data_IF_849906439184
#
_entry.id   IF_849906439184
#
_cell.length_a   1.000
_cell.length_b   1.000
_cell.length_c   1.000
_cell.angle_alpha   90.00
_cell.angle_beta   90.00
_cell.angle_gamma   90.00
#
_symmetry.space_group_name_H-M   'P 1'
#
loop_
_entity.id
_entity.type
_entity.pdbx_description
1 polymer ?
#
# COMPACT_ATOMS: atom_id res chain seq x y z
N UNK A 1 5.46 -12.07 -7.03
CA UNK A 1 4.12 -12.37 -7.35
C UNK A 1 3.80 -11.15 -8.52
N UNK A 2 3.83 -10.21 -8.73
CA UNK A 2 4.26 -9.25 -9.85
C UNK A 2 4.99 -10.22 -11.25
N UNK A 3 5.98 -10.95 -10.96
CA UNK A 3 6.54 -11.93 -12.00
C UNK A 3 5.55 -13.17 -12.36
N UNK A 4 4.66 -13.13 -11.94
CA UNK A 4 3.73 -14.65 -11.79
C UNK A 4 2.80 -14.01 -12.62
N UNK A 5 2.26 -12.39 -12.58
CA UNK A 5 0.81 -11.65 -13.42
C UNK A 5 0.05 -11.51 -12.10
N UNK A 6 0.04 -11.54 -10.84
CA UNK A 6 -0.72 -11.35 -10.18
C UNK A 6 -0.44 -10.06 -9.27
N UNK A 7 -1.26 -9.57 -8.51
CA UNK A 7 -1.56 -8.65 -8.12
C UNK A 7 -2.23 -8.75 -6.60
N UNK A 8 -1.61 -8.23 -5.09
CA UNK A 8 -2.57 -8.46 -4.51
C UNK A 8 -3.57 -7.47 -3.62
N UNK A 9 -3.12 -5.89 -3.52
CA UNK A 9 -4.28 -5.34 -3.49
C UNK A 9 -5.24 -5.49 -2.41
N UNK A 10 -4.16 -5.82 -1.23
CA UNK A 10 -4.14 -5.92 0.20
C UNK A 10 -3.21 -5.63 1.25
N UNK A 11 -2.03 -5.13 0.45
CA UNK A 11 -0.92 -5.23 1.04
C UNK A 11 -1.07 -3.83 2.90
N UNK A 12 -1.13 -4.34 3.72
CA UNK A 12 -1.29 -3.69 5.20
C UNK A 12 -0.67 -4.13 6.22
N UNK A 13 -0.26 -3.59 7.26
CA UNK A 13 0.21 -4.43 8.71
C UNK A 13 -0.48 -5.28 8.57
N UNK A 14 -1.67 -5.31 9.07
CA UNK A 14 -2.32 -6.40 9.50
C UNK A 14 -2.25 -7.63 8.91
N UNK A 15 -1.94 -7.63 7.39
CA UNK A 15 -1.67 -8.88 6.66
C UNK A 15 -0.35 -9.16 5.96
N UNK A 16 0.71 -8.37 7.07
CA UNK A 16 1.80 -9.05 7.03
C UNK A 16 2.53 -10.02 8.22
N UNK A 17 1.88 -11.27 7.75
CA UNK A 17 2.86 -11.89 9.64
C UNK A 17 4.57 -12.13 9.38
N UNK A 18 4.49 -12.69 10.72
CA UNK A 18 6.21 -12.63 11.48
C UNK A 18 5.86 -13.90 11.75
N UNK A 19 7.28 -14.60 11.33
CA UNK A 19 7.40 -15.70 12.44
C UNK A 19 8.74 -16.00 12.28
N UNK A 20 9.30 -16.26 13.20
CA UNK A 20 10.70 -16.23 13.36
C UNK A 20 11.82 -15.26 12.67
N UNK A 21 11.11 -14.16 12.42
CA UNK A 21 11.84 -12.85 11.80
C UNK A 21 11.83 -12.69 10.69
N UNK A 22 11.38 -13.40 10.11
CA UNK A 22 10.53 -13.45 8.34
C UNK A 22 9.41 -12.65 8.57
N UNK A 23 9.33 -12.04 7.45
CA UNK A 23 8.07 -11.24 7.29
C UNK A 23 7.24 -11.93 6.13
N UNK A 24 6.12 -12.13 5.98
CA UNK A 24 5.45 -12.91 5.07
C UNK A 24 4.29 -11.92 4.57
N UNK A 25 4.26 -11.89 3.48
CA UNK A 25 2.39 -11.08 2.97
C UNK A 25 1.59 -12.63 2.64
N UNK A 26 0.63 -12.22 3.55
CA UNK A 26 -0.99 -13.53 3.76
C UNK A 26 -1.70 -12.54 3.35
N UNK A 27 -3.24 -13.41 3.29
CA UNK A 27 -4.41 -12.64 2.97
C UNK A 27 -4.84 -12.16 1.52
N UNK A 28 -5.08 -12.77 0.34
CA UNK A 28 -4.92 -12.70 -0.97
C UNK A 28 -6.61 -12.59 -0.75
N UNK A 29 -7.48 -12.13 -0.15
CA UNK A 29 -8.92 -12.13 -0.60
C UNK A 29 -8.93 -11.03 -1.82
N UNK A 30 -8.26 -9.93 -1.90
CA UNK A 30 -8.35 -8.96 -2.53
C UNK A 30 -7.34 -9.28 -4.22
N UNK A 31 -6.29 -10.01 -4.31
CA UNK A 31 -5.85 -10.85 -5.05
C UNK A 31 -6.45 -10.97 -6.16
N UNK A 32 -5.90 -10.42 -7.19
CA UNK A 32 -6.24 -10.61 -8.71
C UNK A 32 -5.32 -10.81 -10.28
N UNK A 33 -5.47 -10.88 -11.33
CA UNK A 33 -4.67 -11.26 -12.37
C UNK A 33 -4.23 -9.83 -12.77
N UNK A 34 -2.90 -9.39 -13.26
CA UNK A 34 -2.26 -8.21 -13.84
C UNK A 34 -2.81 -7.98 -15.58
N UNK A 35 -3.53 -8.74 -16.44
CA UNK A 35 -3.69 -9.11 -17.47
C UNK A 35 -5.46 -8.53 -17.27
N UNK A 36 -6.01 -8.17 -16.05
CA UNK A 36 -7.28 -7.84 -16.17
C UNK A 36 -8.41 -8.48 -16.47
N UNK A 37 -8.19 -9.51 -16.51
CA UNK A 37 -9.02 -11.17 -16.95
C UNK A 37 -10.29 -11.60 -15.21
N UNK A 38 -9.77 -10.92 -14.53
CA UNK A 38 -10.87 -11.19 -12.86
C UNK A 38 -10.87 -9.65 -12.81
N UNK A 39 -12.37 -9.90 -12.10
CA UNK A 39 -12.83 -8.26 -11.64
C UNK A 39 -12.17 -7.81 -10.56
N UNK A 40 -11.64 -6.55 -10.26
CA UNK A 40 -10.94 -6.20 -9.29
C UNK A 40 -11.77 -5.96 -8.19
N UNK A 41 -11.15 -6.56 -6.69
CA UNK A 41 -12.22 -6.14 -5.44
C UNK A 41 -11.55 -5.07 -4.58
N UNK A 42 -11.11 -3.96 -4.51
CA UNK A 42 -10.75 -2.92 -3.96
C UNK A 42 -10.53 -3.83 -2.29
N UNK A 43 -9.82 -3.68 -1.75
CA UNK A 43 -9.04 -3.75 -0.43
C UNK A 43 -9.47 -2.33 0.62
N UNK A 44 -8.33 -2.66 1.75
CA UNK A 44 -8.65 -1.08 2.49
C UNK A 44 -8.26 0.20 2.22
N UNK A 45 -9.01 1.39 1.85
CA UNK A 45 -8.59 2.28 0.73
C UNK A 45 -7.92 2.95 1.74
N UNK A 46 -7.47 2.96 2.80
CA UNK A 46 -6.35 3.95 3.63
C UNK A 46 -5.37 3.27 2.70
N UNK A 47 -4.89 2.54 2.16
CA UNK A 47 -3.52 2.22 1.83
C UNK A 47 -3.48 1.98 0.21
N UNK A 48 -4.54 2.51 -0.34
CA UNK A 48 -5.12 2.63 -1.77
C UNK A 48 -4.24 3.41 -2.28
N UNK A 49 -3.60 4.10 -3.61
CA UNK A 49 -3.70 5.12 -4.61
C UNK A 49 -4.91 5.71 -5.24
N UNK A 50 -4.88 7.01 -5.21
CA UNK A 50 -6.00 8.07 -5.92
C UNK A 50 -6.50 7.85 -7.13
N UNK A 51 -5.52 6.47 -7.81
CA UNK A 51 -5.82 5.67 -9.41
C UNK A 51 -6.72 5.11 -8.89
N UNK A 52 -6.95 4.13 -7.80
CA UNK A 52 -7.88 3.15 -7.54
C UNK A 52 -9.23 3.80 -6.76
N UNK A 53 -9.10 4.95 -6.25
CA UNK A 53 -10.09 5.18 -5.34
C UNK A 53 -11.27 5.76 -6.77
N UNK A 54 -10.38 5.91 -7.93
CA UNK A 54 -11.25 6.66 -9.07
C UNK A 54 -11.48 5.92 -10.48
N UNK A 55 -11.49 4.38 -10.07
CA UNK A 55 -11.72 3.22 -10.74
C UNK A 55 -10.44 3.19 -12.01
N UNK A 56 -9.37 3.77 -11.75
CA UNK A 56 -8.41 3.41 -12.56
C UNK A 56 -7.64 2.22 -12.40
N UNK A 57 -7.78 0.98 -12.75
CA UNK A 57 -6.92 -0.41 -12.50
C UNK A 57 -5.73 -0.59 -13.39
N UNK A 58 -5.21 0.29 -14.48
CA UNK A 58 -4.33 -0.25 -15.58
C UNK A 58 -3.11 -0.65 -14.76
N UNK A 59 -2.58 -0.34 -13.49
CA UNK A 59 -1.52 -0.39 -13.28
C UNK A 59 -1.41 -0.67 -11.66
N UNK A 60 -1.91 -2.47 -11.90
CA UNK A 60 -2.31 -3.16 -10.66
C UNK A 60 -1.08 -3.35 -9.83
N UNK A 61 0.23 -3.14 -10.39
CA UNK A 61 1.46 -3.49 -9.71
C UNK A 61 2.05 -2.41 -8.99
N UNK A 62 1.66 -1.18 -9.29
CA UNK A 62 1.86 -0.29 -8.67
C UNK A 62 1.43 0.33 -7.67
N UNK A 63 -0.05 -0.20 -7.36
CA UNK A 63 -1.01 -0.41 -5.96
C UNK A 63 -0.44 -1.10 -5.00
N UNK A 64 0.65 -1.72 -5.00
CA UNK A 64 0.68 -2.91 -3.71
C UNK A 64 2.23 -2.11 -3.68
N UNK A 65 2.89 -1.54 -4.52
CA UNK A 65 3.90 -0.72 -4.34
C UNK A 65 3.68 0.66 -3.51
N UNK A 66 2.46 1.47 -3.76
CA UNK A 66 1.60 2.49 -2.92
C UNK A 66 1.72 1.54 -1.66
N UNK A 67 0.43 0.58 -1.56
CA UNK A 67 0.18 0.26 -0.40
C UNK A 67 1.64 -0.30 0.38
N UNK A 68 2.31 -0.86 0.00
CA UNK A 68 3.61 -1.06 1.16
C UNK A 68 4.22 0.05 2.05
N UNK A 69 4.50 0.89 0.59
CA UNK A 69 4.99 2.59 1.38
C UNK A 69 3.71 2.85 2.22
N UNK A 70 2.96 3.19 2.54
CA UNK A 70 1.51 3.32 2.77
C UNK A 70 1.81 2.56 4.30
N UNK A 71 1.78 1.28 4.18
CA UNK A 71 2.25 0.23 5.21
C UNK A 71 3.23 0.76 6.38
N UNK A 72 4.52 0.81 5.67
CA UNK A 72 5.78 1.27 6.50
C UNK A 72 5.71 2.61 6.90
N UNK A 73 4.83 3.61 5.78
CA UNK A 73 4.62 4.76 6.32
C UNK A 73 3.74 4.99 7.98
N UNK A 74 3.05 4.44 8.05
CA UNK A 74 1.74 4.09 9.36
C UNK A 74 2.82 3.46 10.33
N UNK A 75 3.79 2.69 10.40
CA UNK A 75 4.50 1.91 11.17
C UNK A 75 5.48 2.22 11.63
N UNK A 76 5.88 3.21 11.05
CA UNK A 76 6.79 4.41 11.50
C UNK A 76 6.59 5.71 12.34
N UNK A 77 5.82 5.80 11.99
CA UNK A 77 4.53 6.81 12.44
C UNK A 77 4.32 6.37 14.01
N UNK A 78 3.90 5.05 14.25
CA UNK A 78 2.83 4.05 15.14
C UNK A 78 1.76 4.93 15.67
N UNK A 79 1.26 5.21 14.28
CA UNK A 79 -0.29 5.82 14.54
C UNK A 79 -1.37 5.45 13.24
N UNK A 80 -2.71 4.87 13.00
CA UNK A 80 -3.18 4.35 11.99
C UNK A 80 -3.46 5.31 11.17
N UNK A 81 -3.49 4.75 9.85
CA UNK A 81 -3.41 6.07 8.45
C UNK A 81 -5.02 6.68 8.59
N UNK A 82 -5.02 8.02 8.53
CA UNK A 82 -6.23 8.50 8.50
C UNK A 82 -7.82 7.72 7.07
N UNK A 83 -8.82 7.62 7.46
CA UNK A 83 -10.11 7.01 6.64
C UNK A 83 -10.26 8.36 5.76
N UNK A 84 -9.84 9.51 6.01
CA UNK A 84 -10.42 10.60 5.24
C UNK A 84 -9.67 11.86 5.60
N UNK A 85 -10.52 13.22 4.69
CA UNK A 85 -9.85 14.29 4.90
C UNK A 85 -8.33 15.00 4.45
N UNK A 86 -7.67 15.88 4.98
CA UNK A 86 -6.37 16.39 4.50
C UNK A 86 -5.37 15.31 4.32
N UNK A 87 -4.71 14.62 5.23
CA UNK A 87 -4.21 14.06 5.37
C UNK A 87 -4.12 12.68 4.97
N UNK A 88 -5.52 11.71 4.23
CA UNK A 88 -5.68 11.07 3.32
C UNK A 88 -5.52 11.65 2.11
N UNK A 89 -5.46 12.63 1.81
CA UNK A 89 -5.19 13.55 0.50
C UNK A 89 -3.97 13.43 0.30
N UNK A 90 -3.01 14.16 1.26
CA UNK A 90 -1.46 14.49 1.28
C UNK A 90 -0.82 13.18 1.42
N UNK A 91 -1.27 11.85 1.17
CA UNK A 91 -0.57 10.55 1.59
C UNK A 91 -0.01 10.23 0.26
N UNK A 92 -1.53 10.28 -1.14
CA UNK A 92 -2.05 10.21 -2.11
C UNK A 92 -0.64 11.16 -3.31
N UNK A 93 -0.84 12.14 -2.92
CA UNK A 93 -0.22 13.84 -3.79
C UNK A 93 1.33 13.70 -2.95
N UNK A 94 2.15 12.18 -2.28
CA UNK A 94 3.26 12.43 -1.44
C UNK A 94 3.96 13.62 -0.59
N UNK A 95 3.03 14.13 -0.40
CA UNK A 95 2.77 15.57 0.26
C UNK A 95 3.45 14.98 1.89
N UNK A 96 4.42 14.19 2.59
CA UNK A 96 4.58 13.45 3.35
C UNK A 96 4.98 14.33 4.65
N UNK A 97 4.66 14.58 6.07
CA UNK A 97 5.55 15.24 6.56
C UNK A 97 6.71 14.45 6.89
N UNK A 98 7.87 15.74 7.49
CA UNK A 98 9.00 14.62 7.87
C UNK A 98 8.76 14.19 8.94
N UNK A 99 9.55 12.98 8.77
CA UNK A 99 9.73 11.94 10.09
C UNK A 99 10.44 12.37 10.82
N UNK A 100 10.42 12.94 12.72
CA UNK A 100 11.91 13.01 13.03
C UNK A 100 12.39 11.40 13.71
N UNK A 101 13.75 12.03 13.63
CA UNK A 101 14.76 10.68 14.11
C UNK A 101 14.97 9.44 13.06
N UNK A 102 14.59 9.99 12.09
CA UNK A 102 14.69 9.09 10.59
C UNK A 102 15.83 9.82 9.51
N UNK A 103 16.12 9.50 8.77
CA UNK A 103 17.42 9.97 7.85
C UNK A 103 16.55 10.26 6.60
N UNK A 104 17.25 11.32 6.03
CA UNK A 104 15.68 12.05 4.74
C UNK A 104 16.45 10.95 3.85
N UNK A 105 17.22 10.03 3.64
CA UNK A 105 17.76 9.37 2.59
C UNK A 105 16.61 8.17 2.45
N UNK A 106 16.05 7.90 4.29
CA UNK A 106 15.20 6.80 4.46
C UNK A 106 13.59 7.23 3.41
N UNK A 107 13.04 8.72 4.00
CA UNK A 107 12.45 9.83 4.06
C UNK A 107 11.82 9.41 2.22
N UNK A 108 13.54 9.64 1.23
CA UNK A 108 12.93 10.49 -0.05
C UNK A 108 13.35 8.74 -0.65
N UNK A 109 12.98 7.43 -0.18
CA UNK A 109 13.10 6.40 -0.82
C UNK A 109 12.20 6.59 -2.01
N UNK A 110 11.83 6.67 -3.54
CA UNK A 110 10.91 6.52 -4.50
C UNK A 110 11.34 5.53 -5.00
#
# INVERSE_FOLDING_TARGET
>A
MHDRGIAHLGAKPDNIYVKNGIYKLGDFGCATLLNNSLPVEEGDARYMPQEILNDNFDHLDKVDKFSLGASMYELIRGSPLPESGPQFLNLREGKLPLLPGHSLHFQNFA
#
